data_IF_805806227747
#
_entry.id   IF_805806227747
#
_cell.length_a   1.000
_cell.length_b   1.000
_cell.length_c   1.000
_cell.angle_alpha   90.00
_cell.angle_beta   90.00
_cell.angle_gamma   90.00
#
_symmetry.space_group_name_H-M   'P 1'
#
loop_
_entity.id
_entity.type
_entity.pdbx_description
1 polymer ?
#
# COMPACT_ATOMS: atom_id res chain seq x y z
N UNK A 1 -22.20 -10.33 -2.67
CA UNK A 1 -20.75 -10.20 -3.41
C UNK A 1 -20.01 -9.57 -1.74
N UNK A 2 -18.78 -10.03 -1.23
CA UNK A 2 -17.90 -9.18 -0.70
C UNK A 2 -17.06 -8.31 -1.49
N UNK A 3 -16.51 -7.18 -1.03
CA UNK A 3 -15.42 -5.76 -1.51
C UNK A 3 -14.55 -6.64 -1.85
N UNK A 4 -13.62 -6.97 -2.87
CA UNK A 4 -12.43 -7.00 -3.18
C UNK A 4 -11.62 -6.16 -1.88
N UNK A 5 -11.40 -5.34 -2.03
CA UNK A 5 -10.39 -4.48 -0.82
C UNK A 5 -10.94 -4.20 0.30
N UNK A 6 -12.03 -3.57 1.35
CA UNK A 6 -12.53 -3.93 2.40
C UNK A 6 -13.13 -5.08 3.01
N UNK A 7 -13.38 -6.57 2.14
CA UNK A 7 -14.18 -6.85 2.76
C UNK A 7 -15.64 -6.86 3.15
N UNK A 8 -16.09 -6.02 3.30
CA UNK A 8 -17.45 -5.51 3.41
C UNK A 8 -18.41 -5.73 2.20
N UNK A 9 -19.62 -5.77 2.63
CA UNK A 9 -21.14 -5.94 1.24
C UNK A 9 -20.82 -5.36 -0.05
N UNK A 10 -20.15 -5.19 -1.20
CA UNK A 10 -20.05 -4.49 -2.22
C UNK A 10 -21.45 -4.32 -3.04
N UNK A 11 -22.83 -4.77 -2.69
CA UNK A 11 -23.62 -5.13 -3.90
C UNK A 11 -24.11 -6.40 -4.12
N UNK A 12 -25.32 -5.91 -5.20
CA UNK A 12 -25.52 -7.30 -6.32
C UNK A 12 -24.95 -6.94 -7.15
N UNK A 13 -23.79 -8.41 -7.94
CA UNK A 13 -22.85 -7.94 -8.90
C UNK A 13 -21.71 -7.35 -8.87
N UNK A 14 -21.92 -6.12 -8.16
CA UNK A 14 -20.20 -5.57 -7.77
C UNK A 14 -19.22 -6.21 -7.22
N UNK A 15 -17.54 -6.41 -7.82
CA UNK A 15 -16.57 -6.56 -6.79
C UNK A 15 -16.29 -5.40 -5.78
N UNK A 16 -16.38 -4.28 -6.15
CA UNK A 16 -15.99 -3.25 -5.73
C UNK A 16 -17.07 -2.61 -4.80
N UNK A 17 -16.91 -1.99 -3.67
CA UNK A 17 -18.17 -1.51 -2.78
C UNK A 17 -17.95 0.13 -3.37
N UNK A 18 -18.67 0.97 -2.92
CA UNK A 18 -18.83 2.43 -3.39
C UNK A 18 -17.66 3.33 -2.69
N UNK A 19 -17.68 3.26 -1.59
CA UNK A 19 -16.26 3.74 -0.87
C UNK A 19 -15.25 3.17 -1.49
N UNK A 20 -14.47 2.11 -1.26
CA UNK A 20 -13.50 1.25 -1.87
C UNK A 20 -13.42 2.04 -3.48
N UNK A 21 -14.40 2.01 -3.99
CA UNK A 21 -14.19 2.98 -5.71
C UNK A 21 -13.57 4.29 -5.27
N UNK A 22 -14.32 4.90 -4.64
CA UNK A 22 -14.02 6.31 -4.02
C UNK A 22 -12.62 6.60 -4.01
N UNK A 23 -11.91 5.77 -2.73
CA UNK A 23 -10.31 5.47 -2.93
C UNK A 23 -9.57 4.82 -3.73
N UNK A 24 -9.90 3.98 -4.63
CA UNK A 24 -9.25 3.97 -6.01
C UNK A 24 -9.10 4.90 -6.92
N UNK A 25 -10.15 5.54 -7.50
CA UNK A 25 -10.11 6.83 -8.17
C UNK A 25 -9.23 7.74 -7.57
N UNK A 26 -9.22 8.28 -6.08
CA UNK A 26 -7.64 8.68 -5.54
C UNK A 26 -6.10 8.73 -6.18
N UNK A 27 -6.34 7.20 -5.62
CA UNK A 27 -5.23 6.23 -5.96
C UNK A 27 -4.62 6.97 -7.39
N UNK A 28 -5.71 6.63 -7.94
CA UNK A 28 -5.64 6.91 -9.81
C UNK A 28 -4.92 8.21 -10.31
N UNK A 29 -5.57 9.21 -9.62
CA UNK A 29 -5.23 10.60 -9.99
C UNK A 29 -3.84 11.34 -9.44
N UNK A 30 -3.72 10.72 -8.66
CA UNK A 30 -1.94 10.81 -7.80
C UNK A 30 -1.05 10.50 -8.41
N UNK A 31 -0.35 11.92 -8.94
CA UNK A 31 1.57 11.55 -9.67
C UNK A 31 1.44 10.58 -8.64
N UNK A 32 2.82 9.67 -10.03
CA UNK A 32 3.79 8.62 -9.56
C UNK A 32 4.78 8.74 -8.26
N UNK A 33 4.79 10.17 -8.28
CA UNK A 33 5.62 11.11 -6.96
C UNK A 33 4.77 11.85 -5.91
N UNK A 34 3.21 11.43 -5.69
CA UNK A 34 2.63 11.54 -4.26
C UNK A 34 3.18 10.86 -3.12
N UNK A 35 3.17 12.21 -2.06
CA UNK A 35 3.35 11.69 -0.33
C UNK A 35 2.38 11.10 0.01
N UNK A 36 2.73 10.53 1.25
CA UNK A 36 1.88 9.49 2.01
C UNK A 36 0.93 10.26 2.73
N UNK A 37 1.37 11.42 2.88
CA UNK A 37 0.66 12.48 3.60
C UNK A 37 -0.08 13.11 2.63
N UNK A 38 -0.18 13.57 1.80
CA UNK A 38 -1.55 13.60 1.01
C UNK A 38 -2.10 12.98 0.25
N UNK A 39 -1.87 11.25 0.22
CA UNK A 39 -2.82 10.77 0.13
C UNK A 39 -4.00 10.75 1.10
N UNK A 40 -3.10 10.44 2.27
CA UNK A 40 -4.00 10.34 3.87
C UNK A 40 -5.39 11.48 4.18
N UNK A 41 -4.24 12.70 3.15
CA UNK A 41 -5.51 13.91 3.50
C UNK A 41 -6.19 13.91 2.23
N UNK A 42 -6.38 13.27 1.42
CA UNK A 42 -7.71 13.15 -0.30
C UNK A 42 -8.53 12.13 0.68
N UNK A 43 -7.60 10.77 1.60
CA UNK A 43 -8.82 9.67 1.44
C UNK A 43 -9.93 10.13 2.89
N UNK A 44 -9.09 11.30 3.89
CA UNK A 44 -9.79 12.17 4.85
C UNK A 44 -11.38 12.66 4.21
N UNK A 45 -10.94 13.22 3.16
CA UNK A 45 -12.47 14.29 2.67
C UNK A 45 -12.78 13.32 1.78
N UNK A 46 -12.68 12.10 1.79
CA UNK A 46 -14.30 11.16 0.65
C UNK A 46 -14.92 11.23 1.97
N UNK A 47 -14.62 11.30 3.26
CA UNK A 47 -15.80 11.04 4.53
C UNK A 47 -15.68 9.04 4.57
N UNK A 48 -15.03 8.10 3.90
CA UNK A 48 -14.90 7.24 4.30
C UNK A 48 -14.06 6.77 5.64
N UNK A 49 -14.92 5.79 6.47
CA UNK A 49 -14.46 5.68 7.53
C UNK A 49 -13.18 4.71 7.82
N UNK A 50 -12.36 5.65 8.87
CA UNK A 50 -10.82 5.33 9.09
C UNK A 50 -10.41 3.65 8.96
N UNK A 51 -11.54 2.86 9.76
CA UNK A 51 -11.30 1.30 9.64
C UNK A 51 -11.39 0.92 8.00
N UNK A 52 -12.26 1.29 7.54
CA UNK A 52 -12.20 1.00 6.06
C UNK A 52 -10.72 1.69 5.24
N UNK A 53 -10.47 2.84 5.43
CA UNK A 53 -9.32 3.12 4.75
C UNK A 53 -8.16 2.84 5.16
N UNK A 54 -8.34 1.84 5.96
CA UNK A 54 -7.25 1.11 6.52
C UNK A 54 -7.34 -0.44 6.44
N UNK A 55 -8.65 -0.84 6.38
CA UNK A 55 -8.58 -2.49 5.11
C UNK A 55 -8.36 -2.37 4.06
N UNK A 56 -8.61 -0.58 3.27
CA UNK A 56 -8.16 -0.79 1.79
C UNK A 56 -7.29 -0.70 1.84
N UNK A 57 -6.15 -0.19 2.60
CA UNK A 57 -4.73 0.05 2.76
C UNK A 57 -4.01 -1.25 2.98
N UNK A 58 -4.58 -1.77 3.31
CA UNK A 58 -3.75 -3.42 3.81
C UNK A 58 -4.31 -4.18 3.04
N UNK A 59 -5.38 -4.34 1.90
CA UNK A 59 -5.16 -5.12 1.18
C UNK A 59 -4.49 -5.73 0.88
N UNK A 60 -3.73 -6.95 -0.17
CA UNK A 60 -2.76 -7.36 -1.22
C UNK A 60 -4.32 -7.85 -2.26
N UNK A 61 -4.60 -7.19 -3.26
CA UNK A 61 -5.62 -7.47 -4.30
C UNK A 61 -4.65 -8.34 -5.37
N UNK A 62 -3.71 -8.22 -5.52
CA UNK A 62 -2.90 -8.58 -6.57
C UNK A 62 -1.98 -9.53 -6.89
N UNK A 63 -1.58 -10.00 -5.04
CA UNK A 63 -0.52 -10.72 -4.59
C UNK A 63 1.11 -10.26 -4.59
N UNK A 64 1.25 -8.72 -5.10
CA UNK A 64 2.13 -8.29 -4.94
C UNK A 64 2.43 -6.86 -3.76
N UNK A 65 1.37 -7.34 -3.17
CA UNK A 65 2.22 -6.63 -1.57
C UNK A 65 0.40 -5.37 -1.95
N UNK A 66 0.16 -4.94 -0.72
CA UNK A 66 -0.70 -4.06 -0.15
C UNK A 66 -0.59 -2.15 -0.90
N UNK A 67 -1.33 -1.68 -0.66
CA UNK A 67 -0.99 -0.46 -0.77
C UNK A 67 0.18 0.43 -0.16
N UNK A 68 -0.11 0.16 1.60
CA UNK A 68 0.73 -0.12 2.28
C UNK A 68 2.22 0.02 1.96
N UNK A 69 2.48 -1.35 1.26
CA UNK A 69 3.59 -2.34 0.87
C UNK A 69 4.12 -1.68 -0.20
N UNK A 70 3.65 -0.80 -1.12
CA UNK A 70 3.92 -0.43 -2.42
C UNK A 70 4.40 1.26 -1.99
N UNK A 71 3.88 2.08 -1.01
CA UNK A 71 3.81 3.46 -0.88
C UNK A 71 5.43 3.35 0.18
N UNK A 72 5.58 2.49 1.15
CA UNK A 72 6.35 2.15 1.78
C UNK A 72 7.95 2.13 0.77
N UNK A 73 7.95 0.83 -0.36
CA UNK A 73 8.84 0.66 -0.86
C UNK A 73 9.39 2.35 -1.26
N UNK A 74 8.49 2.60 -2.20
CA UNK A 74 8.67 4.36 -2.58
C UNK A 74 9.00 4.91 -1.59
N UNK A 75 8.60 5.29 -0.50
CA UNK A 75 9.76 6.31 0.17
C UNK A 75 10.54 5.64 0.81
N UNK A 76 10.90 4.76 1.14
CA UNK A 76 12.36 3.75 1.21
C UNK A 76 13.23 4.55 -0.36
N UNK A 77 12.60 4.02 -1.23
CA UNK A 77 13.57 4.51 -2.25
C UNK A 77 13.91 5.89 -2.36
N UNK A 78 12.76 6.81 -2.16
CA UNK A 78 13.26 8.45 -2.41
C UNK A 78 14.19 8.84 -1.10
N UNK A 79 14.14 8.27 0.00
CA UNK A 79 15.30 8.78 1.39
C UNK A 79 16.23 8.20 0.91
N UNK A 80 16.83 7.05 -0.04
CA UNK A 80 17.83 6.18 0.31
C UNK A 80 18.32 6.78 -0.93
N UNK A 81 18.01 7.27 -2.35
CA UNK A 81 17.95 8.15 -2.81
C UNK A 81 18.76 9.72 -2.46
N UNK A 82 17.81 10.12 -1.83
CA UNK A 82 18.09 11.78 -0.77
C UNK A 82 19.58 11.85 -0.35
N UNK A 83 19.42 10.26 0.16
CA UNK A 83 21.22 10.15 1.14
C UNK A 83 22.58 9.70 0.11
N UNK A 84 22.17 9.80 -1.48
CA UNK A 84 23.48 9.51 -2.34
C UNK A 84 23.36 7.56 -2.28
N UNK A 85 22.50 6.75 -1.85
CA UNK A 85 22.40 5.44 -1.90
C UNK A 85 21.25 5.21 -2.54
N UNK A 86 21.03 5.26 -3.95
CA UNK A 86 19.77 4.57 -4.96
C UNK A 86 19.42 2.74 -4.27
N UNK A 87 18.06 2.59 -3.73
CA UNK A 87 18.01 1.41 -3.68
C UNK A 87 16.21 1.07 -4.46
N UNK A 88 16.43 -0.13 -5.25
CA UNK A 88 15.23 -0.72 -5.31
C UNK A 88 14.15 -1.25 -4.94
N UNK A 89 13.83 -0.62 -3.99
CA UNK A 89 12.72 -1.84 -3.38
C UNK A 89 11.18 -2.08 -3.57
N UNK A 90 10.95 -2.67 -4.17
CA UNK A 90 9.91 -3.32 -4.48
C UNK A 90 8.92 -3.60 -3.69
N UNK A 91 7.32 -2.97 -4.20
CA UNK A 91 5.98 -3.93 -2.41
C UNK A 91 6.14 -5.51 -2.01
N UNK A 92 6.95 -6.37 -2.90
CA UNK A 92 7.16 -7.43 -2.87
C UNK A 92 8.10 -7.87 -1.63
N UNK A 93 9.43 -6.77 -1.88
CA UNK A 93 10.10 -6.84 -1.04
C UNK A 93 9.46 -6.25 0.29
N UNK A 94 9.07 -5.63 0.59
CA UNK A 94 8.54 -4.45 1.69
C UNK A 94 7.58 -5.93 2.12
N UNK A 95 6.92 -6.70 1.57
CA UNK A 95 5.73 -7.75 2.49
C UNK A 95 6.58 -8.48 2.46
N UNK A 96 7.80 -8.91 2.10
CA UNK A 96 8.22 -9.99 2.73
C UNK A 96 9.43 -9.92 3.85
N UNK A 97 9.64 -8.21 4.08
CA UNK A 97 10.20 -7.82 5.34
C UNK A 97 9.45 -7.46 6.26
N UNK A 98 7.90 -7.09 5.93
CA UNK A 98 7.18 -7.27 6.93
C UNK A 98 6.28 -9.05 7.61
N UNK A 99 6.52 -9.76 6.67
CA UNK A 99 6.36 -11.44 6.92
C UNK A 99 7.24 -11.88 7.79
N UNK A 100 8.69 -11.30 7.54
CA UNK A 100 9.61 -12.05 8.12
C UNK A 100 9.66 -11.64 9.97
N UNK A 101 9.28 -10.00 9.99
CA UNK A 101 9.25 -9.78 11.45
C UNK A 101 8.05 -10.38 12.09
N UNK A 102 7.23 -10.02 11.30
CA UNK A 102 5.75 -11.04 11.81
C UNK A 102 6.24 -12.07 12.36
N UNK A 103 7.33 -12.66 11.41
CA UNK A 103 7.48 -14.38 11.95
C UNK A 103 8.90 -14.09 12.90
N UNK A 104 9.10 -12.94 13.71
CA UNK A 104 10.36 -13.17 14.36
C UNK A 104 11.49 -13.63 13.76
N UNK A 105 11.70 -13.39 12.69
CA UNK A 105 12.98 -13.86 11.84
C UNK A 105 13.74 -12.26 11.33
N UNK A 106 15.18 -12.71 11.08
CA UNK A 106 15.21 -11.55 10.36
C UNK A 106 15.20 -11.08 9.15
N UNK A 107 14.79 -9.76 8.39
CA UNK A 107 14.39 -9.45 7.48
C UNK A 107 15.41 -9.69 6.34
N UNK A 108 15.27 -10.51 5.42
CA UNK A 108 15.79 -11.93 4.68
C UNK A 108 16.17 -10.91 3.52
N UNK A 109 15.85 -9.38 3.17
CA UNK A 109 15.98 -8.39 2.04
C UNK A 109 16.79 -7.75 1.99
N UNK A 110 17.47 -7.64 3.21
CA UNK A 110 18.49 -6.68 3.47
C UNK A 110 19.94 -6.57 3.38
N UNK A 111 20.25 -7.99 2.83
CA UNK A 111 21.50 -8.83 2.20
C UNK A 111 21.66 -8.62 0.48
N UNK A 112 20.96 -8.13 -0.02
CA UNK A 112 21.41 -8.25 -1.86
C UNK A 112 22.39 -6.91 -2.80
N UNK A 113 22.31 -5.94 -1.25
CA UNK A 113 23.31 -5.07 -1.99
C UNK A 113 25.18 -4.89 -1.13
N UNK A 114 25.47 -6.10 -0.92
CA UNK A 114 26.69 -6.26 -0.05
C UNK A 114 27.28 -7.03 -1.11
N UNK A 115 27.73 -6.97 -2.04
CA UNK A 115 28.96 -7.52 -3.37
C UNK A 115 29.06 -6.07 -4.32
#
# INVERSE_FOLDING_TARGET
>A
MKCIYCKERAGLFKRICIDCLKLVEIVKKLPASFGYRELLDSFFETQVSNQKIQAFLDTDVDGQGSINDQITARMTNEVMSSLGQPSHMTSTDVKKVRQDIAQGRAPSVVDKDVH
#
